data_IF_555679262535
#
_entry.id   IF_555679262535
#
_cell.length_a   1.000
_cell.length_b   1.000
_cell.length_c   1.000
_cell.angle_alpha   90.00
_cell.angle_beta   90.00
_cell.angle_gamma   90.00
#
_symmetry.space_group_name_H-M   'P 1'
#
loop_
_entity.id
_entity.type
_entity.pdbx_description
1 polymer ?
#
# COMPACT_ATOMS: atom_id res chain seq x y z
N UNK A 1 8.28 -30.00 -54.19
CA UNK A 1 7.97 -28.39 -54.53
C UNK A 1 6.83 -28.01 -53.48
N UNK A 2 7.13 -27.62 -52.60
CA UNK A 2 6.75 -26.64 -51.90
C UNK A 2 7.10 -25.73 -51.29
N UNK A 3 6.24 -24.71 -51.40
CA UNK A 3 6.39 -22.94 -51.83
C UNK A 3 5.97 -22.69 -50.25
N UNK A 4 6.89 -22.69 -49.61
CA UNK A 4 6.75 -21.78 -47.96
C UNK A 4 6.10 -20.17 -48.12
N UNK A 5 4.95 -19.58 -48.08
CA UNK A 5 4.63 -18.61 -47.76
C UNK A 5 5.29 -17.90 -47.17
N UNK A 6 6.14 -16.77 -46.89
CA UNK A 6 6.48 -15.84 -45.70
C UNK A 6 5.08 -14.29 -45.64
N UNK A 7 5.06 -14.84 -44.49
CA UNK A 7 3.54 -13.44 -44.23
C UNK A 7 5.13 -12.40 -43.42
N UNK A 8 5.05 -11.90 -44.11
CA UNK A 8 5.50 -10.12 -43.61
C UNK A 8 4.29 -9.07 -42.94
N UNK A 9 4.55 -9.73 -41.57
CA UNK A 9 3.60 -8.83 -40.28
C UNK A 9 4.30 -7.34 -40.08
N UNK A 10 4.34 -6.29 -41.13
CA UNK A 10 4.78 -5.03 -40.62
C UNK A 10 3.77 -4.72 -39.39
N UNK A 11 4.23 -4.87 -38.70
CA UNK A 11 3.61 -3.80 -37.42
C UNK A 11 4.16 -2.48 -37.13
N UNK A 12 4.03 -1.71 -38.12
CA UNK A 12 3.89 -0.50 -38.28
C UNK A 12 4.23 0.33 -36.71
N UNK A 13 5.09 0.39 -35.79
CA UNK A 13 5.78 1.01 -34.88
C UNK A 13 5.21 2.62 -34.88
N UNK A 14 4.16 3.09 -34.31
CA UNK A 14 3.08 4.08 -34.02
C UNK A 14 4.43 5.02 -33.61
N UNK A 15 5.01 5.67 -34.56
CA UNK A 15 6.15 6.80 -33.55
C UNK A 15 5.39 7.68 -32.37
N UNK A 16 6.11 7.47 -31.61
CA UNK A 16 5.93 8.08 -29.98
C UNK A 16 5.72 9.49 -30.55
N UNK A 17 5.11 10.35 -29.92
CA UNK A 17 5.46 12.14 -30.11
C UNK A 17 6.85 12.26 -29.49
N UNK A 18 7.47 13.14 -30.67
CA UNK A 18 9.14 13.72 -30.50
C UNK A 18 8.35 14.68 -29.00
N UNK A 19 8.57 14.75 -27.92
CA UNK A 19 8.96 15.35 -26.96
C UNK A 19 9.85 16.35 -27.07
N UNK A 20 9.46 17.30 -28.28
CA UNK A 20 10.22 18.66 -28.73
C UNK A 20 10.80 18.92 -27.37
N UNK A 21 11.93 20.04 -27.39
CA UNK A 21 12.90 20.28 -26.24
C UNK A 21 13.24 21.48 -25.77
N UNK A 22 11.60 21.85 -25.75
CA UNK A 22 11.41 23.38 -25.62
C UNK A 22 10.57 23.41 -24.13
N UNK A 23 10.22 22.55 -23.28
CA UNK A 23 10.32 22.76 -21.98
C UNK A 23 11.38 23.12 -20.93
N UNK A 24 10.89 24.53 -20.68
CA UNK A 24 12.00 25.44 -19.97
C UNK A 24 11.52 25.12 -18.17
N UNK A 25 12.41 25.02 -17.35
CA UNK A 25 12.25 25.10 -15.72
C UNK A 25 10.97 25.70 -15.59
N UNK A 26 10.38 27.00 -16.28
CA UNK A 26 9.22 27.40 -15.83
C UNK A 26 8.00 26.69 -16.41
N UNK A 27 8.02 25.60 -17.27
CA UNK A 27 6.49 25.13 -17.64
C UNK A 27 6.28 24.49 -16.51
N UNK A 28 4.60 24.60 -16.30
CA UNK A 28 3.83 23.95 -15.35
C UNK A 28 3.42 23.11 -16.25
N UNK A 29 3.36 21.70 -15.90
CA UNK A 29 2.72 20.49 -15.72
C UNK A 29 1.67 19.22 -15.34
N UNK A 30 0.31 18.95 -16.03
CA UNK A 30 -0.47 18.29 -15.29
C UNK A 30 -0.06 16.98 -14.31
N UNK A 31 -0.87 16.91 -13.01
CA UNK A 31 -0.20 16.10 -12.21
C UNK A 31 -0.95 14.77 -12.60
N UNK A 32 -2.31 15.16 -13.56
CA UNK A 32 -3.06 13.98 -13.02
C UNK A 32 -3.73 13.77 -15.20
N UNK A 33 -4.16 12.45 -15.46
CA UNK A 33 -5.20 12.35 -16.68
C UNK A 33 -6.58 13.00 -16.64
N UNK A 34 -6.71 13.85 -17.57
CA UNK A 34 -7.86 14.74 -17.44
C UNK A 34 -8.48 15.30 -19.06
N UNK A 35 -9.20 16.65 -18.39
CA UNK A 35 -9.87 17.51 -20.02
C UNK A 35 -9.65 19.00 -19.21
N UNK A 36 -8.95 19.55 -19.62
CA UNK A 36 -8.92 21.26 -19.55
C UNK A 36 -10.19 21.67 -19.75
N UNK A 37 -11.33 22.32 -18.80
CA UNK A 37 -13.02 22.72 -18.56
C UNK A 37 -13.05 24.46 -18.64
N UNK A 38 -12.02 24.77 -17.82
CA UNK A 38 -12.15 26.17 -17.91
C UNK A 38 -10.45 27.26 -17.62
N UNK A 39 -10.42 28.37 -18.36
CA UNK A 39 -8.75 28.41 -18.56
C UNK A 39 -9.19 30.03 -17.66
N UNK A 40 -8.74 30.38 -15.99
CA UNK A 40 -9.62 31.55 -15.37
C UNK A 40 -8.58 32.72 -15.90
N UNK A 41 -7.51 32.27 -16.38
CA UNK A 41 -6.58 33.46 -16.50
C UNK A 41 -5.80 33.61 -17.95
N UNK A 42 -5.73 34.46 -18.60
CA UNK A 42 -5.36 34.89 -20.61
C UNK A 42 -3.79 34.62 -20.03
N UNK A 43 -3.54 34.89 -21.10
CA UNK A 43 -1.69 34.88 -21.77
C UNK A 43 -1.35 36.38 -21.48
N UNK A 44 -0.13 36.77 -20.98
CA UNK A 44 0.55 37.78 -20.58
C UNK A 44 -0.21 38.38 -19.31
N UNK A 45 -1.09 37.92 -18.51
CA UNK A 45 -1.54 38.15 -17.36
C UNK A 45 -0.71 37.79 -16.13
N UNK A 46 -0.69 39.07 -14.84
CA UNK A 46 -0.11 38.61 -13.59
C UNK A 46 -1.08 38.15 -13.01
N UNK A 47 -0.49 37.06 -11.99
CA UNK A 47 -1.53 36.22 -11.06
C UNK A 47 -0.56 36.63 -9.98
N UNK A 48 -1.10 36.24 -8.85
CA UNK A 48 -1.31 36.40 -7.50
C UNK A 48 -0.56 34.63 -6.64
N UNK A 49 0.15 34.80 -6.07
CA UNK A 49 0.18 33.36 -5.56
C UNK A 49 -0.95 32.61 -4.83
N UNK A 50 -2.01 31.40 -5.08
CA UNK A 50 -3.36 31.11 -5.27
C UNK A 50 -4.21 31.23 -6.07
N UNK A 51 -3.99 31.99 -7.10
CA UNK A 51 -4.65 32.24 -8.01
C UNK A 51 -5.42 31.12 -8.87
N UNK A 52 -6.60 30.79 -9.14
CA UNK A 52 -6.53 29.74 -10.08
C UNK A 52 -6.62 29.71 -11.66
N UNK A 53 -5.67 29.47 -11.65
CA UNK A 53 -4.93 29.37 -13.58
C UNK A 53 -5.90 28.84 -14.42
N UNK A 54 -6.34 27.90 -14.29
CA UNK A 54 -7.02 26.63 -15.05
C UNK A 54 -7.88 25.88 -14.33
N UNK A 55 -8.81 25.04 -14.85
CA UNK A 55 -9.15 23.82 -14.26
C UNK A 55 -9.59 22.68 -15.21
N UNK A 56 -9.34 21.65 -14.57
CA UNK A 56 -8.94 20.53 -15.14
C UNK A 56 -10.34 19.85 -14.20
N UNK A 57 -11.04 18.67 -15.33
CA UNK A 57 -11.70 17.49 -14.69
C UNK A 57 -10.74 16.35 -15.26
N UNK A 58 -11.13 15.99 -13.88
CA UNK A 58 -10.49 13.95 -14.08
C UNK A 58 -11.40 13.20 -13.07
N UNK A 59 -12.08 12.06 -13.70
CA UNK A 59 -13.37 11.68 -12.85
C UNK A 59 -14.56 12.26 -12.25
N UNK A 60 -14.89 12.86 -13.02
CA UNK A 60 -15.72 14.17 -12.58
C UNK A 60 -15.56 14.99 -11.76
N UNK A 61 -14.98 15.04 -10.97
CA UNK A 61 -13.86 15.77 -10.66
C UNK A 61 -13.48 17.36 -10.76
N UNK A 62 -13.63 18.48 -10.28
CA UNK A 62 -12.87 19.67 -10.62
C UNK A 62 -11.42 19.67 -9.95
N UNK A 63 -10.03 20.11 -10.75
CA UNK A 63 -9.15 20.24 -10.50
C UNK A 63 -8.22 21.05 -10.59
N UNK A 64 -8.45 22.64 -9.52
CA UNK A 64 -7.76 24.07 -9.92
C UNK A 64 -6.34 23.62 -9.89
N UNK A 65 -5.93 24.21 -10.98
CA UNK A 65 -4.67 24.40 -11.44
C UNK A 65 -4.50 26.06 -10.73
N UNK A 66 -3.35 25.98 -9.18
CA UNK A 66 -2.97 27.33 -9.07
C UNK A 66 -1.94 27.61 -9.48
N UNK A 67 -1.44 29.11 -9.42
CA UNK A 67 -0.51 29.93 -9.15
C UNK A 67 0.43 29.74 -7.76
N UNK A 68 1.83 29.20 -8.04
CA UNK A 68 2.38 28.61 -6.91
C UNK A 68 3.10 29.80 -6.21
N UNK A 69 3.18 31.12 -6.90
CA UNK A 69 4.15 32.11 -6.64
C UNK A 69 3.43 33.57 -7.42
N UNK A 70 3.57 34.32 -6.83
CA UNK A 70 3.76 36.23 -7.69
C UNK A 70 4.20 35.90 -9.15
N UNK A 71 3.67 36.04 -10.17
CA UNK A 71 4.23 36.17 -11.77
C UNK A 71 3.24 36.84 -12.90
N UNK A 72 3.65 36.06 -13.82
CA UNK A 72 2.49 36.27 -14.89
C UNK A 72 2.78 35.16 -15.87
N UNK A 73 1.73 34.51 -16.56
CA UNK A 73 1.44 33.78 -17.27
C UNK A 73 1.94 34.14 -18.65
N UNK A 74 3.62 33.57 -19.05
CA UNK A 74 3.36 33.95 -20.68
C UNK A 74 2.73 33.77 -21.82
N UNK A 75 2.57 31.63 -21.71
CA UNK A 75 1.78 30.78 -22.84
C UNK A 75 0.93 30.08 -22.19
N UNK A 76 -0.05 29.59 -22.79
CA UNK A 76 -0.56 27.85 -22.78
C UNK A 76 -0.19 27.39 -23.75
N UNK A 77 -0.04 25.90 -23.39
CA UNK A 77 0.26 24.78 -24.23
C UNK A 77 -0.99 24.35 -24.33
N UNK A 78 -2.14 24.39 -23.92
CA UNK A 78 -3.50 23.55 -23.65
C UNK A 78 -4.83 24.75 -24.02
N UNK A 79 -5.98 24.22 -24.54
CA UNK A 79 -7.19 25.10 -25.22
C UNK A 79 -8.12 24.24 -24.22
N UNK A 80 -9.15 24.89 -24.03
CA UNK A 80 -10.56 24.62 -23.24
C UNK A 80 -10.99 23.58 -23.92
N UNK A 81 -11.45 22.31 -23.39
CA UNK A 81 -11.84 20.68 -24.43
C UNK A 81 -10.44 20.06 -24.54
N UNK A 82 -8.99 19.99 -24.53
CA UNK A 82 -8.09 19.41 -24.73
C UNK A 82 -8.45 18.26 -23.65
N UNK A 83 -7.28 17.37 -23.88
CA UNK A 83 -7.11 15.83 -22.88
C UNK A 83 -5.72 16.14 -22.70
N UNK A 84 -5.37 16.07 -21.62
CA UNK A 84 -4.00 15.89 -20.87
C UNK A 84 -3.82 14.82 -20.75
N UNK A 85 -2.56 14.04 -20.31
CA UNK A 85 -2.21 13.32 -19.65
C UNK A 85 -1.12 13.79 -18.33
N UNK A 86 -0.68 12.75 -17.52
CA UNK A 86 0.09 13.21 -16.63
C UNK A 86 1.58 13.86 -17.43
N UNK A 87 2.30 14.85 -16.95
CA UNK A 87 3.31 15.23 -17.56
C UNK A 87 3.23 16.12 -18.47
N UNK A 88 1.75 16.12 -19.00
CA UNK A 88 1.51 17.52 -20.54
C UNK A 88 2.00 18.69 -19.80
N UNK A 89 2.47 19.34 -20.40
CA UNK A 89 2.52 20.80 -20.21
C UNK A 89 1.50 21.85 -20.59
N UNK A 90 1.20 22.40 -19.72
CA UNK A 90 0.15 23.19 -19.34
C UNK A 90 -0.26 24.54 -19.96
N UNK A 91 1.05 25.21 -19.22
CA UNK A 91 1.44 26.84 -19.08
C UNK A 91 2.84 27.38 -18.58
N UNK A 92 3.06 27.99 -19.01
CA UNK A 92 4.72 28.66 -18.85
C UNK A 92 4.34 29.70 -17.95
N UNK A 93 4.96 29.64 -16.84
CA UNK A 93 4.94 30.61 -15.53
C UNK A 93 6.05 31.29 -15.54
N UNK A 94 5.90 32.76 -15.18
CA UNK A 94 7.43 33.42 -14.99
C UNK A 94 7.10 34.16 -13.87
N UNK A 95 7.65 33.85 -12.90
CA UNK A 95 8.00 34.27 -11.11
C UNK A 95 8.29 35.83 -11.41
N UNK A 96 7.76 36.44 -10.60
CA UNK A 96 8.31 38.21 -10.24
C UNK A 96 9.46 38.03 -9.30
N UNK A 97 10.79 37.92 -9.92
CA UNK A 97 12.11 38.02 -8.95
C UNK A 97 12.19 39.32 -8.38
N UNK A 98 11.25 40.38 -8.34
CA UNK A 98 11.65 41.64 -7.78
C UNK A 98 10.32 41.87 -6.34
N UNK A 99 9.55 40.84 -6.08
CA UNK A 99 9.01 40.31 -4.83
C UNK A 99 8.89 38.72 -4.48
N UNK A 100 9.50 38.43 -4.68
CA UNK A 100 9.80 37.16 -3.57
C UNK A 100 10.38 37.38 -2.21
N UNK A 101 9.36 38.30 -1.54
CA UNK A 101 9.07 38.38 -0.55
C UNK A 101 9.14 36.58 0.16
N UNK A 102 10.44 36.55 1.04
CA UNK A 102 10.68 35.36 1.68
C UNK A 102 9.30 34.83 2.23
N UNK A 103 8.57 34.03 1.30
CA UNK A 103 7.35 33.52 2.06
C UNK A 103 7.24 33.55 3.52
N UNK A 104 6.36 33.83 4.25
CA UNK A 104 5.72 33.53 5.30
C UNK A 104 5.77 32.18 5.55
N UNK A 105 6.60 31.91 5.39
CA UNK A 105 6.62 29.85 5.82
C UNK A 105 4.76 29.90 6.49
N UNK A 106 4.53 29.28 5.41
CA UNK A 106 3.06 29.34 5.96
C UNK A 106 3.31 28.17 7.17
N UNK A 107 3.13 29.02 8.22
CA UNK A 107 3.08 28.21 9.98
C UNK A 107 2.65 26.62 9.93
N UNK A 108 2.87 26.21 9.22
CA UNK A 108 2.68 24.42 9.27
C UNK A 108 3.51 24.14 10.47
N UNK A 109 4.06 25.04 10.92
CA UNK A 109 4.92 24.50 12.29
C UNK A 109 3.90 24.65 13.06
N UNK A 110 2.59 25.58 13.24
CA UNK A 110 2.01 26.04 14.50
C UNK A 110 0.50 25.24 14.11
N UNK A 111 -0.40 24.31 13.11
CA UNK A 111 -1.02 23.52 13.31
C UNK A 111 -0.33 22.58 13.87
N UNK A 112 0.42 22.11 15.26
CA UNK A 112 0.32 21.10 15.87
C UNK A 112 -0.50 19.50 14.69
N UNK A 113 0.56 18.90 14.34
CA UNK A 113 0.01 17.63 13.80
C UNK A 113 -0.70 16.98 14.78
N UNK A 114 -1.63 16.76 15.11
CA UNK A 114 -2.73 16.41 16.29
C UNK A 114 -2.79 15.08 15.05
N UNK A 115 -2.59 14.47 15.20
CA UNK A 115 -2.73 13.18 14.53
C UNK A 115 -4.15 12.61 14.26
N UNK A 116 -4.89 12.61 13.15
CA UNK A 116 -6.03 12.19 13.09
C UNK A 116 -6.32 11.22 13.86
N UNK A 117 -6.48 10.86 15.26
CA UNK A 117 -7.63 10.09 16.02
C UNK A 117 -7.74 8.82 15.43
N UNK A 118 -8.43 8.77 14.31
CA UNK A 118 -8.21 7.00 13.74
C UNK A 118 -7.07 6.52 13.52
N UNK A 119 -6.30 7.55 13.09
CA UNK A 119 -4.83 7.08 12.87
C UNK A 119 -4.26 6.35 14.05
N UNK A 120 -4.51 7.35 15.13
CA UNK A 120 -3.47 7.02 16.63
C UNK A 120 -4.68 5.97 16.78
N UNK A 121 -5.86 5.52 17.16
CA UNK A 121 -6.41 4.02 17.00
C UNK A 121 -5.70 2.98 16.38
N UNK A 122 -5.36 3.03 15.13
CA UNK A 122 -4.69 2.42 14.60
C UNK A 122 -3.32 1.84 14.99
N UNK A 123 -2.73 3.31 15.34
CA UNK A 123 -1.23 3.04 15.42
C UNK A 123 -1.47 2.07 17.22
N UNK A 124 -2.23 2.41 18.18
CA UNK A 124 -2.75 2.05 19.42
C UNK A 124 -3.30 0.59 19.34
N UNK A 125 -3.99 -0.17 18.08
CA UNK A 125 -4.06 -1.42 17.85
C UNK A 125 -3.31 -2.12 17.36
N UNK A 126 -2.28 -1.35 16.72
CA UNK A 126 -0.92 -2.50 15.85
C UNK A 126 0.30 -2.36 16.67
N UNK A 127 0.23 -1.80 18.25
CA UNK A 127 1.14 -1.99 19.53
C UNK A 127 0.01 -2.71 20.22
N UNK A 128 -0.53 -3.04 19.95
CA UNK A 128 -1.28 -4.65 20.87
C UNK A 128 -1.09 -6.02 20.29
N UNK A 129 -0.31 -5.94 19.19
CA UNK A 129 -0.27 -6.77 18.28
C UNK A 129 1.39 -7.26 18.27
N UNK A 130 1.93 -6.74 19.31
CA UNK A 130 3.58 -6.57 19.33
C UNK A 130 3.98 -7.53 20.49
N UNK A 131 5.22 -7.93 20.73
CA UNK A 131 5.57 -8.94 21.79
C UNK A 131 5.63 -7.85 22.93
N UNK A 132 5.70 -6.90 23.16
CA UNK A 132 6.29 -5.95 24.15
C UNK A 132 4.76 -5.68 24.66
N UNK A 133 3.06 -5.81 24.26
CA UNK A 133 1.97 -5.54 24.70
C UNK A 133 2.15 -7.14 25.42
N UNK A 134 2.31 -7.83 25.40
CA UNK A 134 1.94 -9.13 26.06
C UNK A 134 3.06 -9.81 26.47
N UNK A 135 3.74 -9.17 27.42
CA UNK A 135 4.77 -9.55 28.51
C UNK A 135 4.75 -10.77 29.04
N UNK A 136 3.53 -11.49 29.76
CA UNK A 136 3.63 -12.12 30.47
C UNK A 136 2.93 -13.85 29.44
N UNK A 137 2.99 -13.44 28.44
CA UNK A 137 2.87 -14.54 27.10
C UNK A 137 4.38 -14.88 26.78
N UNK A 138 4.69 -13.64 26.33
CA UNK A 138 6.33 -13.75 26.37
C UNK A 138 7.43 -14.49 27.37
N UNK A 139 7.05 -13.83 28.28
CA UNK A 139 7.70 -14.49 29.71
C UNK A 139 7.61 -16.08 29.48
N UNK A 140 6.03 -16.66 29.81
CA UNK A 140 6.01 -18.01 29.53
C UNK A 140 6.75 -18.61 28.63
N UNK A 141 6.70 -18.51 26.94
CA UNK A 141 7.36 -18.44 26.15
C UNK A 141 8.98 -18.72 25.92
N UNK A 142 9.47 -17.60 26.86
CA UNK A 142 11.14 -17.91 26.95
C UNK A 142 11.47 -18.87 27.91
N UNK A 143 10.60 -19.13 29.21
CA UNK A 143 10.57 -19.79 30.40
C UNK A 143 10.98 -21.78 29.37
N UNK A 144 10.60 -22.14 28.36
CA UNK A 144 10.34 -23.03 27.93
C UNK A 144 11.38 -23.15 26.78
N UNK A 145 12.55 -22.05 26.62
CA UNK A 145 13.20 -21.89 25.43
C UNK A 145 12.96 -21.60 24.65
N UNK A 146 12.11 -21.18 23.97
CA UNK A 146 11.60 -21.28 23.05
C UNK A 146 11.19 -19.58 22.52
N UNK A 147 11.46 -18.78 21.05
CA UNK A 147 11.50 -17.89 20.58
C UNK A 147 10.07 -17.57 19.93
N UNK A 148 9.49 -16.16 20.19
CA UNK A 148 8.48 -15.90 19.40
C UNK A 148 7.91 -16.03 18.26
N UNK A 149 7.22 -16.11 17.81
CA UNK A 149 7.35 -15.71 15.85
C UNK A 149 7.44 -14.78 15.29
N UNK A 150 7.22 -13.37 16.02
CA UNK A 150 8.08 -11.88 15.34
C UNK A 150 9.71 -12.06 15.77
N UNK A 151 10.56 -12.73 16.81
CA UNK A 151 11.33 -12.98 16.80
C UNK A 151 12.44 -13.92 16.20
N UNK A 152 11.73 -15.18 15.34
CA UNK A 152 12.02 -16.14 13.96
C UNK A 152 11.92 -14.87 12.86
N UNK A 153 10.55 -14.23 12.42
CA UNK A 153 10.27 -13.56 11.90
C UNK A 153 12.04 -12.48 11.35
N UNK A 154 11.94 -11.87 12.63
CA UNK A 154 12.76 -10.83 12.85
C UNK A 154 14.14 -11.43 12.50
N UNK A 155 14.47 -12.50 12.52
CA UNK A 155 16.17 -13.43 12.81
C UNK A 155 16.06 -14.23 11.35
N UNK A 156 15.08 -13.81 10.52
CA UNK A 156 14.58 -14.22 9.37
C UNK A 156 15.19 -13.37 7.72
N UNK A 157 14.60 -12.07 8.23
CA UNK A 157 14.22 -11.30 7.12
C UNK A 157 15.48 -10.59 7.13
N UNK A 158 15.59 -9.78 6.19
CA UNK A 158 16.46 -8.51 5.81
C UNK A 158 16.34 -7.07 6.45
N UNK A 159 16.84 -6.52 7.01
CA UNK A 159 17.18 -4.97 7.50
C UNK A 159 15.51 -4.97 8.24
N UNK A 160 15.26 -5.87 8.97
CA UNK A 160 13.74 -5.71 9.44
C UNK A 160 12.34 -5.19 9.18
N UNK A 161 12.82 -5.35 7.31
CA UNK A 161 11.30 -4.64 6.45
C UNK A 161 10.92 -5.74 6.11
N UNK A 162 10.01 -5.54 7.21
CA UNK A 162 8.41 -6.88 7.04
C UNK A 162 6.72 -5.99 6.67
N UNK A 163 6.39 -6.17 5.55
CA UNK A 163 5.17 -5.74 5.23
C UNK A 163 4.09 -6.54 5.65
N UNK A 164 3.65 -6.36 6.78
CA UNK A 164 2.51 -7.19 7.45
C UNK A 164 1.08 -7.13 6.76
N UNK A 165 0.65 -8.52 6.58
CA UNK A 165 -1.03 -8.63 6.49
C UNK A 165 -2.02 -9.19 7.22
N UNK A 166 -3.13 -8.30 7.64
CA UNK A 166 -3.97 -8.42 8.63
C UNK A 166 -3.75 -8.66 9.62
N UNK A 167 -2.84 -7.91 10.67
CA UNK A 167 -2.31 -7.56 11.47
C UNK A 167 -3.46 -7.58 12.81
N UNK A 168 -4.10 -6.71 12.37
CA UNK A 168 -5.83 -5.81 12.94
C UNK A 168 -6.84 -7.14 13.28
N UNK A 169 -6.14 -8.60 12.59
CA UNK A 169 -7.57 -9.40 12.70
C UNK A 169 -7.75 -10.37 13.92
N UNK A 170 -8.49 -10.50 14.90
CA UNK A 170 -8.97 -11.27 15.68
C UNK A 170 -9.73 -12.06 15.43
N UNK A 171 -9.80 -13.29 16.70
CA UNK A 171 -10.12 -14.63 16.58
C UNK A 171 -11.95 -14.66 16.26
N UNK A 172 -12.67 -15.41 15.26
CA UNK A 172 -14.27 -15.45 15.39
C UNK A 172 -15.17 -16.34 16.59
N UNK A 173 -14.69 -15.36 17.82
CA UNK A 173 -15.23 -15.36 18.96
C UNK A 173 -15.76 -14.63 19.77
N UNK A 174 -16.68 -13.45 19.22
CA UNK A 174 -17.17 -12.42 19.80
C UNK A 174 -18.79 -13.20 20.15
N UNK A 175 -19.15 -14.02 20.14
CA UNK A 175 -20.36 -14.64 20.60
C UNK A 175 -20.13 -15.04 22.27
N UNK A 176 -18.96 -14.86 22.20
CA UNK A 176 -18.27 -15.86 23.84
C UNK A 176 -17.57 -14.82 24.21
N UNK A 177 -16.77 -13.84 23.66
CA UNK A 177 -15.49 -13.07 24.23
C UNK A 177 -15.99 -11.45 23.73
N UNK A 178 -15.33 -10.92 24.59
CA UNK A 178 -15.91 -8.99 24.26
C UNK A 178 -15.17 -8.59 23.55
N UNK A 179 -15.34 -7.77 22.30
CA UNK A 179 -14.54 -7.70 21.21
C UNK A 179 -12.67 -6.71 21.58
N UNK A 180 -13.04 -6.37 22.89
CA UNK A 180 -11.70 -5.94 23.47
C UNK A 180 -10.43 -7.27 24.01
N UNK A 181 -11.51 -7.63 24.96
CA UNK A 181 -10.92 -8.82 24.63
C UNK A 181 -10.05 -9.72 24.13
N UNK A 182 -10.88 -9.99 22.97
CA UNK A 182 -10.22 -10.36 21.57
C UNK A 182 -9.22 -9.77 21.09
N UNK A 183 -9.23 -8.80 20.83
CA UNK A 183 -8.17 -7.50 20.07
C UNK A 183 -6.67 -7.78 21.15
N UNK A 184 -6.99 -7.80 22.32
CA UNK A 184 -6.18 -7.98 23.36
C UNK A 184 -5.09 -9.28 23.41
N UNK A 185 -6.01 -10.45 23.28
CA UNK A 185 -5.37 -11.95 23.50
C UNK A 185 -5.83 -12.65 22.27
N UNK A 186 -6.18 -12.25 21.16
CA UNK A 186 -5.88 -13.23 20.15
C UNK A 186 -5.37 -12.40 18.54
N UNK A 187 -3.97 -11.09 18.86
CA UNK A 187 -3.64 -10.41 17.79
C UNK A 187 -3.59 -11.33 16.47
N UNK A 188 -3.71 -10.43 15.47
CA UNK A 188 -3.37 -11.06 13.73
C UNK A 188 -4.38 -12.52 13.99
N UNK A 189 -5.35 -12.85 14.63
CA UNK A 189 -5.70 -14.72 15.00
C UNK A 189 -4.78 -15.62 14.95
N UNK A 190 -3.90 -15.33 15.66
CA UNK A 190 -2.39 -16.46 15.67
C UNK A 190 -1.79 -16.52 14.51
N UNK A 191 -1.93 -15.75 13.63
CA UNK A 191 -1.21 -16.07 12.16
C UNK A 191 -0.24 -14.88 11.83
N UNK A 192 0.72 -14.71 12.00
CA UNK A 192 1.56 -13.66 11.25
C UNK A 192 1.79 -13.67 9.94
N UNK A 193 1.27 -13.33 9.22
CA UNK A 193 1.54 -12.90 7.68
C UNK A 193 2.01 -11.85 6.65
N UNK A 194 2.98 -11.82 5.84
CA UNK A 194 4.04 -10.71 5.74
C UNK A 194 5.00 -10.96 4.34
N UNK A 195 5.32 -9.89 3.84
CA UNK A 195 6.05 -10.02 2.74
C UNK A 195 7.57 -9.29 3.13
N UNK A 196 8.83 -9.55 3.09
CA UNK A 196 9.83 -9.34 3.03
C UNK A 196 10.94 -9.71 2.49
N UNK A 197 12.14 -9.24 2.51
CA UNK A 197 13.84 -9.97 1.90
C UNK A 197 14.11 -10.95 2.50
N UNK A 198 14.62 -12.02 1.93
CA UNK A 198 15.76 -13.14 2.53
C UNK A 198 17.10 -13.28 1.97
N UNK A 199 18.19 -13.00 2.41
CA UNK A 199 19.10 -13.33 1.57
C UNK A 199 19.67 -12.25 0.96
N UNK A 200 19.65 -10.89 0.61
CA UNK A 200 19.06 -9.95 -0.41
C UNK A 200 20.43 -9.49 -0.37
N UNK A 201 21.46 -9.84 0.19
CA UNK A 201 22.75 -9.54 0.23
C UNK A 201 23.68 -10.91 -0.01
N UNK A 202 23.25 -12.16 -0.37
CA UNK A 202 23.52 -13.03 -1.43
C UNK A 202 22.75 -13.14 -3.01
N UNK A 203 21.90 -12.61 -3.07
CA UNK A 203 21.01 -12.34 -4.16
C UNK A 203 21.00 -11.22 -4.77
N UNK A 204 20.31 -11.47 -6.42
CA UNK A 204 19.35 -10.27 -6.80
C UNK A 204 18.04 -9.94 -5.98
N UNK A 205 18.28 -8.71 -5.83
CA UNK A 205 17.08 -8.38 -4.88
C UNK A 205 15.69 -8.93 -5.33
N UNK A 206 15.35 -8.60 -6.72
CA UNK A 206 14.12 -8.92 -6.85
C UNK A 206 14.16 -10.69 -7.11
N UNK A 207 14.95 -11.55 -6.81
CA UNK A 207 14.27 -12.96 -6.23
C UNK A 207 14.44 -13.11 -5.01
N UNK A 208 14.57 -12.31 -3.83
CA UNK A 208 14.82 -12.74 -2.66
C UNK A 208 13.35 -12.41 -2.20
N UNK A 209 12.51 -11.35 -2.61
CA UNK A 209 11.04 -11.42 -1.97
C UNK A 209 10.61 -12.41 -1.70
N UNK A 210 10.08 -12.76 -0.35
CA UNK A 210 9.72 -14.06 -0.09
C UNK A 210 8.66 -13.90 0.91
N UNK A 211 7.44 -14.60 1.13
CA UNK A 211 6.50 -14.42 1.65
C UNK A 211 6.94 -15.40 2.57
N UNK A 212 6.39 -14.89 4.00
CA UNK A 212 6.72 -15.23 5.34
C UNK A 212 5.19 -15.76 5.84
N UNK A 213 4.75 -17.09 6.41
CA UNK A 213 4.02 -16.95 7.49
C UNK A 213 4.22 -17.59 9.07
N UNK A 214 3.81 -17.45 9.64
CA UNK A 214 3.95 -18.13 11.23
C UNK A 214 3.20 -18.22 12.13
N UNK A 215 2.26 -19.09 12.67
CA UNK A 215 1.82 -19.33 13.99
C UNK A 215 2.44 -19.04 14.85
N UNK A 216 1.46 -17.41 16.05
CA UNK A 216 1.92 -17.57 17.10
C UNK A 216 0.72 -18.31 18.16
N UNK A 217 2.27 -19.09 18.55
CA UNK A 217 1.83 -19.98 19.60
C UNK A 217 1.56 -19.36 20.94
N UNK A 218 1.65 -18.04 21.31
CA UNK A 218 1.15 -17.54 22.43
C UNK A 218 -0.25 -16.92 22.24
N UNK A 219 -1.15 -17.42 20.76
CA UNK A 219 -1.75 -16.66 20.54
C UNK A 219 -2.79 -18.25 20.46
N UNK A 220 -4.02 -18.75 22.19
CA UNK A 220 -4.43 -19.80 21.26
C UNK A 220 -3.70 -21.08 21.29
N UNK A 221 -2.76 -20.94 21.21
CA UNK A 221 -1.75 -21.88 21.23
C UNK A 221 -1.41 -22.47 19.40
N UNK A 222 -1.59 -21.28 18.78
CA UNK A 222 -1.26 -21.61 17.40
C UNK A 222 -2.65 -22.44 16.99
N UNK A 223 -3.64 -22.58 17.58
CA UNK A 223 -4.55 -23.22 16.87
C UNK A 223 -5.48 -22.47 15.72
N UNK A 224 -5.95 -23.13 14.83
CA UNK A 224 -6.24 -22.62 13.32
C UNK A 224 -7.82 -22.30 13.17
N UNK A 225 -8.07 -21.21 13.28
CA UNK A 225 -9.58 -20.73 13.19
C UNK A 225 -10.20 -19.94 12.13
N UNK A 226 -11.26 -19.72 12.01
CA UNK A 226 -12.31 -18.91 10.96
C UNK A 226 -11.09 -17.91 10.75
N UNK A 227 -11.02 -16.95 11.15
CA UNK A 227 -10.50 -15.61 10.80
C UNK A 227 -9.13 -16.18 10.05
N UNK A 228 -8.41 -16.63 10.81
CA UNK A 228 -6.84 -17.51 10.62
C UNK A 228 -6.96 -18.00 9.36
N UNK A 229 -8.28 -18.80 8.96
CA UNK A 229 -8.16 -19.53 7.93
C UNK A 229 -8.22 -18.86 6.51
N UNK A 230 -9.06 -17.61 6.59
CA UNK A 230 -9.90 -16.68 5.91
C UNK A 230 -8.04 -15.64 4.98
N UNK A 231 -7.45 -15.83 6.59
CA UNK A 231 -6.34 -15.32 6.24
C UNK A 231 -5.47 -15.85 5.47
N UNK A 232 -4.90 -17.20 5.85
CA UNK A 232 -4.38 -18.14 5.60
C UNK A 232 -4.72 -17.97 3.70
N UNK A 233 -5.62 -18.27 3.09
CA UNK A 233 -6.29 -18.38 1.66
C UNK A 233 -5.87 -16.96 0.67
N UNK A 234 -6.10 -15.74 1.71
CA UNK A 234 -6.03 -14.75 1.03
C UNK A 234 -4.49 -14.86 0.73
N UNK A 235 -3.56 -15.12 1.58
CA UNK A 235 -2.04 -15.13 1.60
C UNK A 235 -1.51 -15.61 0.81
N UNK A 236 -2.10 -16.80 0.56
CA UNK A 236 -1.65 -17.82 -0.97
C UNK A 236 -1.99 -17.14 -2.07
N UNK A 237 -3.59 -16.30 -1.80
CA UNK A 237 -3.45 -15.66 -3.42
C UNK A 237 -2.67 -14.83 -3.61
N UNK A 238 -2.03 -14.10 -2.78
CA UNK A 238 -0.89 -13.11 -2.80
C UNK A 238 0.42 -13.56 -3.50
N UNK A 239 0.85 -14.68 -2.99
CA UNK A 239 2.22 -15.66 -3.57
C UNK A 239 1.87 -16.00 -4.39
N UNK A 240 0.80 -17.01 -5.07
CA UNK A 240 0.70 -17.07 -6.69
C UNK A 240 0.17 -16.01 -7.69
N UNK A 241 -0.15 -15.07 -7.18
CA UNK A 241 -0.16 -13.34 -8.23
C UNK A 241 1.39 -13.27 -8.07
N UNK A 242 2.13 -13.02 -7.13
CA UNK A 242 3.19 -11.97 -7.10
C UNK A 242 4.40 -13.20 -7.90
N UNK A 243 4.12 -14.77 -7.46
CA UNK A 243 5.17 -15.96 -7.55
C UNK A 243 6.26 -15.86 -7.03
N UNK A 244 6.43 -15.27 -5.11
CA UNK A 244 7.23 -15.56 -4.71
C UNK A 244 7.18 -17.06 -3.70
N UNK A 245 8.71 -16.99 -2.97
CA UNK A 245 8.56 -17.99 -2.54
C UNK A 245 8.07 -18.30 -1.18
N UNK A 246 7.28 -18.81 -0.50
CA UNK A 246 6.89 -19.10 1.02
C UNK A 246 8.06 -20.15 2.15
N UNK A 247 8.69 -19.45 3.14
CA UNK A 247 8.87 -19.60 4.61
C UNK A 247 7.33 -19.91 5.32
N UNK A 248 7.18 -20.72 6.10
CA UNK A 248 5.86 -21.03 6.67
C UNK A 248 6.42 -21.79 8.06
N UNK A 249 6.41 -21.07 9.00
CA UNK A 249 6.66 -21.53 10.70
C UNK A 249 5.50 -22.19 11.13
N UNK A 250 5.58 -23.72 10.43
CA UNK A 250 3.93 -24.54 11.03
C UNK A 250 4.47 -25.01 13.16
N UNK A 251 3.59 -24.27 13.78
CA UNK A 251 4.06 -24.27 15.18
C UNK A 251 2.58 -23.63 15.33
N UNK A 252 1.73 -25.32 15.65
CA UNK A 252 0.18 -24.44 16.56
C UNK A 252 -0.27 -26.30 16.95
N UNK A 253 -1.21 -25.94 17.41
CA UNK A 253 -2.39 -27.39 18.04
C UNK A 253 -3.10 -27.98 16.84
N UNK A 254 -3.30 -27.23 15.54
CA UNK A 254 -4.49 -27.71 14.78
C UNK A 254 -5.61 -26.95 14.59
N UNK A 255 -6.64 -27.21 14.28
CA UNK A 255 -8.22 -26.88 14.21
C UNK A 255 -8.44 -26.33 15.51
N UNK A 256 -9.03 -25.17 15.57
CA UNK A 256 -9.82 -24.40 16.48
C UNK A 256 -11.50 -24.38 16.53
N UNK A 257 -11.78 -26.05 17.78
CA UNK A 257 -13.07 -25.78 17.78
C UNK A 257 -13.93 -24.68 18.52
N UNK A 258 -13.11 -23.48 19.09
CA UNK A 258 -14.12 -22.55 19.62
C UNK A 258 -14.59 -21.41 18.75
N UNK A 259 -14.33 -21.40 17.48
CA UNK A 259 -14.94 -20.34 16.73
C UNK A 259 -16.46 -20.29 15.96
N UNK A 260 -17.00 -19.96 16.90
CA UNK A 260 -18.75 -19.85 16.87
C UNK A 260 -19.45 -19.02 16.03
N UNK A 261 -18.67 -17.43 15.66
CA UNK A 261 -19.36 -16.43 15.09
C UNK A 261 -19.62 -16.60 13.89
N UNK A 262 -19.42 -17.94 13.37
CA UNK A 262 -19.31 -18.22 11.45
C UNK A 262 -21.25 -19.05 11.13
N UNK A 263 -21.74 -18.98 12.49
CA UNK A 263 -23.14 -19.70 12.16
C UNK A 263 -22.35 -21.39 12.11
N UNK A 264 -23.89 -21.80 11.22
CA UNK A 264 -23.77 -23.55 11.62
C UNK A 264 -22.86 -23.91 9.62
N UNK A 265 -22.04 -22.69 9.52
CA UNK A 265 -20.99 -22.97 8.69
C UNK A 265 -19.66 -23.90 9.43
N UNK A 266 -20.01 -25.39 9.06
CA UNK A 266 -18.97 -26.42 9.50
C UNK A 266 -17.86 -26.04 8.86
N UNK A 267 -17.16 -25.11 9.74
CA UNK A 267 -15.70 -24.81 8.71
C UNK A 267 -14.79 -25.55 9.64
N UNK A 268 -15.32 -26.85 10.23
CA UNK A 268 -14.13 -27.92 10.76
C UNK A 268 -13.57 -28.57 9.37
N UNK A 269 -12.55 -27.95 8.88
CA UNK A 269 -11.65 -28.74 8.21
C UNK A 269 -11.52 -29.19 6.87
N UNK A 270 -12.96 -29.30 5.60
CA UNK A 270 -13.15 -30.65 4.71
C UNK A 270 -12.47 -29.67 3.49
N UNK A 271 -13.01 -28.41 3.48
CA UNK A 271 -13.20 -27.65 2.24
C UNK A 271 -12.16 -25.89 2.83
N UNK A 272 -10.73 -26.00 3.10
CA UNK A 272 -10.56 -25.19 3.45
C UNK A 272 -9.47 -25.03 1.80
N UNK A 273 -9.61 -23.63 0.99
CA UNK A 273 -8.70 -23.40 -0.27
C UNK A 273 -7.75 -23.69 -0.30
N UNK A 274 -6.80 -22.93 0.99
CA UNK A 274 -5.49 -23.03 0.71
C UNK A 274 -4.79 -24.26 1.05
N UNK A 275 -5.35 -25.75 1.50
CA UNK A 275 -5.15 -26.72 1.62
C UNK A 275 -4.90 -27.62 0.46
N UNK A 276 -5.94 -27.01 -0.80
CA UNK A 276 -5.70 -27.85 -1.92
C UNK A 276 -4.64 -26.67 -2.85
N UNK A 277 -4.72 -26.10 -2.13
CA UNK A 277 -3.15 -24.77 -2.87
C UNK A 277 -1.86 -25.47 -2.82
N UNK A 278 -1.75 -25.76 -1.19
CA UNK A 278 -0.73 -26.18 -0.80
C UNK A 278 -0.38 -28.08 -1.49
N UNK A 279 -1.11 -28.78 -1.87
CA UNK A 279 -1.13 -30.29 -2.49
C UNK A 279 -1.02 -30.09 -4.01
N UNK A 280 -1.39 -28.58 -4.57
CA UNK A 280 -0.72 -28.56 -5.87
C UNK A 280 0.77 -28.35 -6.19
#
# INVERSE_FOLDING_TARGET
>A
SQKTVKEDNKYEVLNEPLIDSALTENTIQSELVGTVIDIKVGPNKNVKRGDTVLVQESMKMHHPIKAFDNGYISNFFVDIGDTVSTGSPLFEFIPDKKNSQKLPEKDQSKKSKKMRSDLLDLMERRKLTMDKSRPIAVKKRKKIGKRTARENIKSLIDNNEFFEYGDLVYAAQRSRRSLDDLIKNTPADGLITGLSYVNSDLFVKEKTKTAIMHYDYMVLAGTQGINNHKKLDRMIDVIRGLKVPLIFFCEGGGGRPGDVDAGDQNIAGLNIPSFHDFAR
#
